data_IF_774425535283
#
_entry.id   IF_774425535283
#
_cell.length_a   1.000
_cell.length_b   1.000
_cell.length_c   1.000
_cell.angle_alpha   90.00
_cell.angle_beta   90.00
_cell.angle_gamma   90.00
#
_symmetry.space_group_name_H-M   'P 1'
#
loop_
_entity.id
_entity.type
_entity.pdbx_description
1 polymer ?
#
# COMPACT_ATOMS: atom_id res chain seq x y z
N UNK A 1 -39.04 -22.80 -52.24
CA UNK A 1 -39.04 -23.76 -51.98
C UNK A 1 -37.61 -24.20 -51.35
N UNK A 2 -37.10 -23.51 -50.43
CA UNK A 2 -35.86 -23.53 -49.35
C UNK A 2 -36.03 -23.43 -47.95
N UNK A 3 -36.06 -24.99 -47.47
CA UNK A 3 -35.80 -25.37 -46.28
C UNK A 3 -36.61 -24.67 -44.81
N UNK A 4 -37.38 -25.71 -44.17
CA UNK A 4 -38.05 -26.05 -42.88
C UNK A 4 -37.28 -27.10 -42.19
N UNK A 5 -35.42 -27.04 -41.83
CA UNK A 5 -34.84 -27.85 -40.87
C UNK A 5 -33.94 -26.79 -39.59
N UNK A 6 -34.50 -25.58 -38.98
CA UNK A 6 -33.63 -25.28 -37.80
C UNK A 6 -34.79 -25.61 -36.62
N UNK A 7 -35.78 -26.19 -36.77
CA UNK A 7 -36.70 -26.46 -35.62
C UNK A 7 -36.51 -27.51 -34.77
N UNK A 8 -35.19 -28.54 -34.64
CA UNK A 8 -34.47 -29.48 -34.07
C UNK A 8 -33.61 -29.55 -33.00
N UNK A 9 -32.84 -28.48 -33.09
CA UNK A 9 -31.87 -28.15 -32.55
C UNK A 9 -31.87 -27.47 -31.00
N UNK A 10 -33.39 -27.25 -30.49
CA UNK A 10 -33.87 -26.60 -29.22
C UNK A 10 -33.93 -27.90 -28.34
N UNK A 11 -33.90 -29.00 -28.24
CA UNK A 11 -33.72 -30.79 -27.24
C UNK A 11 -33.19 -31.32 -26.71
N UNK A 12 -32.18 -30.75 -26.83
CA UNK A 12 -30.61 -31.22 -25.95
C UNK A 12 -29.80 -30.29 -25.38
N UNK A 13 -30.43 -29.18 -24.63
CA UNK A 13 -29.08 -28.49 -23.75
C UNK A 13 -30.01 -28.31 -22.34
N UNK A 14 -31.08 -29.05 -22.21
CA UNK A 14 -32.00 -29.40 -21.33
C UNK A 14 -30.88 -30.15 -20.25
N UNK A 15 -30.11 -31.11 -20.46
CA UNK A 15 -29.71 -32.29 -19.59
C UNK A 15 -28.08 -32.21 -19.20
N UNK A 16 -27.91 -30.75 -19.11
CA UNK A 16 -26.86 -30.93 -17.98
C UNK A 16 -26.49 -30.00 -17.22
N UNK A 17 -27.95 -29.78 -15.94
CA UNK A 17 -28.49 -29.34 -14.72
C UNK A 17 -27.68 -30.21 -13.82
N UNK A 18 -26.42 -30.58 -14.36
CA UNK A 18 -25.69 -31.02 -12.48
C UNK A 18 -26.04 -30.52 -11.56
N UNK A 19 -27.18 -30.95 -11.01
CA UNK A 19 -26.99 -30.15 -9.28
C UNK A 19 -26.18 -30.54 -8.48
N UNK A 20 -25.57 -29.11 -8.93
CA UNK A 20 -24.34 -28.63 -7.40
C UNK A 20 -25.13 -27.91 -6.57
N UNK A 21 -25.26 -29.17 -5.99
CA UNK A 21 -26.06 -29.39 -4.30
C UNK A 21 -24.96 -28.34 -3.69
N UNK A 22 -25.01 -27.04 -2.89
CA UNK A 22 -24.31 -26.52 -2.34
C UNK A 22 -24.14 -27.41 -1.02
N UNK A 23 -22.74 -27.88 -0.58
CA UNK A 23 -23.07 -28.22 0.44
C UNK A 23 -23.16 -27.24 1.51
N UNK A 24 -24.10 -27.92 2.49
CA UNK A 24 -24.67 -27.10 3.83
C UNK A 24 -22.64 -26.82 4.15
N UNK A 25 -22.39 -25.63 4.17
CA UNK A 25 -21.49 -25.03 5.29
C UNK A 25 -22.17 -25.15 6.49
N UNK A 26 -22.23 -25.59 7.35
CA UNK A 26 -22.79 -26.07 8.87
C UNK A 26 -21.88 -24.75 9.50
N UNK A 27 -22.29 -24.35 9.68
CA UNK A 27 -21.85 -22.66 10.44
C UNK A 27 -21.96 -23.03 11.63
N UNK A 28 -20.85 -23.94 12.16
CA UNK A 28 -20.37 -24.05 13.21
C UNK A 28 -18.78 -23.47 13.55
N UNK A 29 -18.44 -22.34 14.14
CA UNK A 29 -17.43 -21.91 14.14
C UNK A 29 -16.38 -22.59 14.68
N UNK A 30 -16.10 -24.09 15.20
CA UNK A 30 -15.82 -24.79 15.03
C UNK A 30 -15.54 -25.15 13.97
N UNK A 31 -15.84 -25.62 12.90
CA UNK A 31 -15.24 -26.35 11.84
C UNK A 31 -14.69 -25.22 10.97
N UNK A 32 -14.84 -23.82 10.72
CA UNK A 32 -14.11 -22.87 10.29
C UNK A 32 -12.74 -22.21 10.69
N UNK A 33 -12.14 -23.03 11.87
CA UNK A 33 -11.37 -22.59 12.96
C UNK A 33 -10.33 -23.85 12.47
N UNK A 34 -11.06 -25.12 12.69
CA UNK A 34 -10.43 -26.32 12.17
C UNK A 34 -9.70 -26.39 10.85
N UNK A 35 -10.58 -25.77 10.18
CA UNK A 35 -10.14 -25.94 8.72
C UNK A 35 -9.02 -24.40 8.16
N UNK A 36 -9.29 -23.66 8.80
CA UNK A 36 -8.57 -22.74 8.87
C UNK A 36 -7.17 -22.99 9.12
N UNK A 37 -7.50 -23.56 10.53
CA UNK A 37 -5.64 -24.06 11.15
C UNK A 37 -5.31 -25.34 10.03
N UNK A 38 -5.85 -26.43 9.50
CA UNK A 38 -5.52 -27.32 8.87
C UNK A 38 -5.24 -26.86 7.15
N UNK A 39 -5.79 -25.72 6.62
CA UNK A 39 -5.05 -25.00 5.98
C UNK A 39 -3.95 -23.84 5.82
N UNK A 40 -3.56 -23.58 6.64
CA UNK A 40 -2.45 -22.73 7.51
C UNK A 40 -1.25 -23.69 7.39
N UNK A 41 -1.63 -25.05 8.13
CA UNK A 41 -0.40 -25.62 8.51
C UNK A 41 0.53 -26.10 7.46
N UNK A 42 -0.61 -26.50 6.55
CA UNK A 42 -0.11 -27.07 4.74
C UNK A 42 0.47 -25.96 3.97
N UNK A 43 0.19 -24.56 4.29
CA UNK A 43 1.44 -23.20 3.41
C UNK A 43 2.29 -22.82 4.45
N UNK A 44 2.46 -23.39 5.62
CA UNK A 44 3.49 -23.06 6.74
C UNK A 44 3.87 -23.72 7.40
N UNK A 45 4.10 -24.64 7.27
CA UNK A 45 5.11 -25.50 8.03
C UNK A 45 5.53 -25.50 9.03
N UNK A 46 5.72 -25.60 10.17
CA UNK A 46 6.27 -24.67 11.56
C UNK A 46 7.78 -25.62 11.34
N UNK A 47 8.57 -24.68 11.43
CA UNK A 47 9.93 -24.63 11.09
C UNK A 47 10.32 -25.75 12.53
N UNK A 48 10.91 -27.30 11.64
CA UNK A 48 11.44 -28.34 12.71
C UNK A 48 11.38 -29.33 12.21
N UNK A 49 10.25 -29.94 11.05
CA UNK A 49 10.12 -31.17 10.65
C UNK A 49 10.26 -31.41 9.35
N UNK A 50 11.17 -31.83 8.77
CA UNK A 50 11.46 -32.29 7.20
C UNK A 50 11.38 -30.67 6.69
N UNK A 51 12.87 -30.34 6.36
CA UNK A 51 13.27 -29.42 5.51
C UNK A 51 13.30 -30.13 4.16
N UNK A 52 12.12 -30.27 3.23
CA UNK A 52 12.33 -31.17 2.26
C UNK A 52 13.47 -29.90 1.22
N UNK A 53 14.28 -30.03 0.56
CA UNK A 53 14.83 -29.64 -0.78
C UNK A 53 13.83 -29.33 -1.39
N UNK A 54 13.39 -28.18 -2.02
CA UNK A 54 13.24 -27.42 -2.95
C UNK A 54 13.37 -28.04 -4.37
N UNK A 55 12.54 -28.76 -5.26
CA UNK A 55 12.39 -29.37 -6.54
C UNK A 55 12.50 -28.39 -7.32
N UNK A 56 13.13 -27.17 -7.26
CA UNK A 56 13.77 -26.55 -8.72
C UNK A 56 14.77 -26.73 -9.24
N UNK A 57 14.86 -27.91 -10.27
CA UNK A 57 15.54 -28.30 -11.35
C UNK A 57 14.86 -29.11 -12.60
N UNK A 58 14.81 -28.29 -13.41
CA UNK A 58 14.91 -28.64 -14.98
C UNK A 58 13.88 -29.32 -15.44
N UNK A 59 12.70 -28.58 -16.24
CA UNK A 59 11.97 -28.04 -17.11
C UNK A 59 12.57 -26.94 -18.12
N UNK A 60 13.70 -27.57 -19.29
CA UNK A 60 13.76 -27.14 -20.12
C UNK A 60 12.56 -26.80 -21.37
N UNK A 61 12.34 -25.86 -20.96
CA UNK A 61 11.17 -25.11 -22.19
C UNK A 61 12.50 -24.13 -22.98
N UNK A 62 12.89 -24.99 -24.15
CA UNK A 62 13.64 -24.16 -25.38
C UNK A 62 12.53 -22.99 -25.62
N UNK A 63 12.24 -22.07 -25.24
CA UNK A 63 11.79 -20.58 -26.09
C UNK A 63 12.56 -20.08 -27.05
N UNK A 64 12.46 -20.13 -28.25
CA UNK A 64 13.20 -19.27 -29.26
C UNK A 64 13.50 -18.05 -28.92
N UNK A 65 14.31 -17.66 -28.91
CA UNK A 65 15.40 -16.51 -28.48
C UNK A 65 14.46 -15.45 -29.14
N UNK A 66 13.68 -14.54 -28.91
CA UNK A 66 13.26 -13.35 -29.66
C UNK A 66 14.22 -13.01 -29.28
N UNK A 67 15.06 -11.98 -30.30
CA UNK A 67 15.77 -10.84 -30.09
C UNK A 67 15.43 -9.67 -28.81
N UNK A 68 16.64 -9.40 -28.13
CA UNK A 68 16.11 -8.26 -27.39
C UNK A 68 15.59 -7.08 -28.38
N UNK A 69 15.05 -6.27 -27.81
CA UNK A 69 15.05 -4.49 -28.73
C UNK A 69 15.83 -4.30 -27.85
N UNK A 70 17.08 -3.29 -28.73
CA UNK A 70 17.94 -2.68 -28.33
C UNK A 70 17.13 -1.24 -27.61
N UNK A 71 17.57 -1.44 -26.11
CA UNK A 71 17.26 -0.19 -25.32
C UNK A 71 18.22 0.94 -26.02
N UNK A 72 17.56 1.67 -27.01
CA UNK A 72 18.31 2.74 -27.34
C UNK A 72 19.29 3.22 -26.09
N UNK A 73 20.52 3.76 -26.52
CA UNK A 73 21.37 4.04 -25.95
C UNK A 73 21.21 5.76 -25.53
N UNK A 74 20.71 6.29 -24.52
CA UNK A 74 21.30 7.60 -23.95
C UNK A 74 22.92 7.57 -23.74
N UNK A 75 23.47 7.66 -25.10
CA UNK A 75 24.75 8.16 -24.83
C UNK A 75 25.26 9.76 -24.14
N UNK A 76 25.15 9.35 -22.71
CA UNK A 76 25.75 10.87 -22.28
C UNK A 76 26.82 10.64 -21.25
N UNK A 77 27.70 10.44 -21.78
CA UNK A 77 29.17 10.54 -21.50
C UNK A 77 29.75 10.27 -20.16
N UNK A 78 30.79 9.16 -20.09
CA UNK A 78 31.43 8.93 -19.26
C UNK A 78 32.13 10.21 -18.89
N UNK A 79 32.30 10.74 -17.53
CA UNK A 79 33.08 10.95 -16.41
C UNK A 79 32.21 10.71 -15.18
N UNK A 80 32.62 9.70 -14.18
CA UNK A 80 33.14 9.77 -12.45
C UNK A 80 31.18 9.88 -12.04
N UNK A 81 31.14 8.30 -11.31
CA UNK A 81 30.17 8.51 -10.14
C UNK A 81 28.53 8.19 -10.68
N UNK A 82 28.44 7.42 -11.29
CA UNK A 82 27.17 6.46 -11.09
C UNK A 82 27.31 5.96 -9.51
N UNK A 83 26.55 6.67 -8.20
CA UNK A 83 27.11 6.81 -7.07
C UNK A 83 24.90 6.13 -7.53
N UNK A 84 24.47 4.84 -6.44
CA UNK A 84 23.66 4.34 -6.65
C UNK A 84 22.81 5.15 -5.98
N UNK A 85 22.16 5.56 -6.55
CA UNK A 85 20.77 6.63 -6.09
C UNK A 85 19.97 6.16 -5.07
N UNK A 86 19.80 6.56 -3.85
CA UNK A 86 18.55 5.46 -3.08
C UNK A 86 17.69 6.12 -3.86
N UNK A 87 16.57 5.39 -4.47
CA UNK A 87 14.93 5.74 -4.38
C UNK A 87 15.13 5.94 -6.14
N UNK A 88 16.34 5.62 -6.56
CA UNK A 88 16.28 5.39 -8.40
C UNK A 88 15.63 4.32 -8.61
N UNK A 89 14.58 4.06 -9.32
CA UNK A 89 13.84 2.68 -10.06
C UNK A 89 15.10 1.48 -10.89
N UNK A 90 16.17 2.02 -11.21
CA UNK A 90 17.38 1.37 -11.62
C UNK A 90 18.24 0.77 -11.04
N UNK A 91 18.58 1.44 -9.51
CA UNK A 91 19.73 0.65 -8.70
C UNK A 91 19.56 -0.69 -8.46
N UNK A 92 19.93 -1.34 -9.66
CA UNK A 92 20.00 -2.83 -9.63
C UNK A 92 21.26 -3.75 -8.39
N UNK A 93 22.38 -2.14 -8.31
CA UNK A 93 23.04 -2.43 -7.17
C UNK A 93 22.83 -3.19 -5.25
N UNK A 94 21.92 -2.02 -5.29
CA UNK A 94 21.23 -2.21 -4.25
C UNK A 94 19.57 -3.29 -3.95
N UNK A 95 18.68 -3.28 -5.09
CA UNK A 95 17.70 -3.93 -5.38
C UNK A 95 17.12 -4.81 -6.82
N UNK A 96 16.80 -5.70 -6.76
CA UNK A 96 16.65 -6.57 -7.86
C UNK A 96 15.07 -5.88 -9.11
N UNK A 97 15.23 -6.10 -10.03
CA UNK A 97 14.74 -5.26 -10.95
C UNK A 97 13.55 -5.39 -10.64
N UNK A 98 12.47 -4.05 -10.87
CA UNK A 98 11.55 -3.58 -10.68
C UNK A 98 11.32 -3.16 -8.98
N UNK A 99 12.40 -3.09 -8.05
CA UNK A 99 12.56 -2.69 -7.02
C UNK A 99 13.28 -1.18 -7.09
N UNK A 100 13.06 -0.79 -6.06
CA UNK A 100 13.99 0.83 -5.63
C UNK A 100 14.26 0.52 -4.26
N UNK A 101 15.23 0.87 -3.97
CA UNK A 101 16.16 0.89 -2.93
C UNK A 101 15.33 2.34 -1.61
N UNK A 102 14.73 2.64 -1.00
CA UNK A 102 14.65 3.29 0.07
C UNK A 102 15.32 2.91 1.25
N UNK A 103 15.20 4.43 1.73
CA UNK A 103 16.53 4.40 2.99
C UNK A 103 14.84 4.44 3.89
N UNK A 104 15.27 3.61 4.42
CA UNK A 104 14.63 3.16 6.27
C UNK A 104 14.02 3.68 6.98
N UNK A 105 14.78 5.03 6.87
CA UNK A 105 14.44 6.40 7.99
C UNK A 105 14.39 7.50 6.87
N UNK A 106 13.74 8.81 7.34
CA UNK A 106 13.41 9.78 6.45
C UNK A 106 14.75 10.47 6.57
N UNK A 107 15.07 11.17 5.18
CA UNK A 107 16.69 11.42 4.79
C UNK A 107 16.14 12.64 4.28
N UNK A 108 17.03 13.79 4.93
CA UNK A 108 17.13 15.29 3.69
C UNK A 108 17.63 14.83 2.36
N UNK A 109 17.97 16.04 1.51
CA UNK A 109 18.30 15.84 0.20
C UNK A 109 19.82 15.71 0.49
N UNK A 110 20.29 16.64 1.46
CA UNK A 110 21.77 16.76 1.54
C UNK A 110 22.39 15.26 2.69
N UNK A 111 21.48 14.69 3.29
CA UNK A 111 21.86 13.18 3.82
C UNK A 111 21.50 12.27 2.47
N UNK A 112 21.25 12.17 1.51
CA UNK A 112 20.62 11.40 0.69
C UNK A 112 21.88 11.65 -0.62
N UNK A 113 22.20 12.42 -0.42
CA UNK A 113 23.85 12.91 -1.58
C UNK A 113 24.63 12.76 -0.59
N UNK A 114 24.94 12.17 0.51
CA UNK A 114 26.04 11.87 1.33
C UNK A 114 26.00 10.18 1.63
N UNK A 115 24.88 9.61 1.08
CA UNK A 115 24.26 8.43 1.25
C UNK A 115 25.51 7.54 0.52
N UNK A 116 25.78 6.00 0.96
CA UNK A 116 27.02 5.04 0.98
C UNK A 116 26.27 4.28 0.61
N UNK A 117 26.95 2.99 0.42
CA UNK A 117 26.73 1.85 0.73
C UNK A 117 26.56 1.19 1.90
N UNK A 118 26.54 1.64 2.92
CA UNK A 118 26.24 1.54 4.69
C UNK A 118 24.84 1.69 4.83
N UNK A 119 24.43 3.12 4.50
CA UNK A 119 23.34 3.08 4.71
C UNK A 119 21.58 2.51 4.78
N UNK A 120 21.19 2.40 5.74
CA UNK A 120 20.22 1.37 5.84
C UNK A 120 19.05 1.74 4.59
N UNK A 121 19.10 0.60 3.99
CA UNK A 121 17.58 0.82 2.90
C UNK A 121 16.66 -0.71 3.21
N UNK A 122 16.01 -0.68 2.32
CA UNK A 122 15.03 -1.39 1.73
C UNK A 122 14.17 -1.66 0.78
N UNK A 123 14.26 -2.43 -0.04
CA UNK A 123 13.94 -2.68 -1.73
C UNK A 123 12.39 -2.92 -1.69
N UNK A 124 11.78 -2.01 -1.89
CA UNK A 124 10.16 -1.72 -1.66
C UNK A 124 9.52 -2.11 -3.48
N UNK A 125 8.54 -2.54 -4.18
CA UNK A 125 7.99 -2.50 -4.91
C UNK A 125 7.45 -1.43 -5.52
N UNK A 126 7.57 -0.08 -5.91
CA UNK A 126 6.84 0.97 -5.57
C UNK A 126 4.98 0.91 -6.84
N UNK A 127 4.48 0.05 -7.72
CA UNK A 127 3.93 0.03 -8.51
C UNK A 127 2.98 -1.29 -7.53
N UNK A 128 3.07 -1.83 -6.63
CA UNK A 128 1.82 -2.33 -5.27
C UNK A 128 2.32 -2.39 -3.93
N UNK A 129 3.47 -1.65 -3.25
CA UNK A 129 3.82 -1.23 -1.80
C UNK A 129 2.55 -0.80 -1.50
N UNK A 130 1.67 -0.53 -0.37
CA UNK A 130 1.05 -0.13 0.61
C UNK A 130 1.67 1.39 0.84
N UNK A 131 2.74 1.32 1.55
CA UNK A 131 3.51 2.26 2.34
C UNK A 131 4.08 2.77 2.31
N UNK A 132 4.47 2.87 0.34
CA UNK A 132 5.54 3.45 -0.49
C UNK A 132 5.08 3.31 -1.81
N UNK A 133 3.99 3.50 -2.06
CA UNK A 133 3.40 3.38 -3.14
C UNK A 133 3.50 4.90 -4.34
N UNK A 134 4.27 4.16 -5.64
CA UNK A 134 4.70 5.44 -6.53
C UNK A 134 6.04 5.22 -6.22
N UNK A 135 6.93 5.24 -4.84
CA UNK A 135 8.10 5.96 -4.38
C UNK A 135 8.12 5.63 -3.36
N UNK A 136 9.75 6.30 -2.95
CA UNK A 136 10.10 6.10 -1.45
C UNK A 136 9.00 7.04 -0.65
N UNK A 137 8.12 6.59 0.65
CA UNK A 137 7.41 7.33 1.11
C UNK A 137 8.47 8.35 2.67
N UNK A 138 9.84 7.82 2.46
CA UNK A 138 10.68 8.68 3.34
C UNK A 138 11.73 9.91 2.41
N UNK A 139 11.38 9.37 1.22
CA UNK A 139 12.14 10.55 0.77
C UNK A 139 11.03 11.81 0.11
N UNK A 140 9.72 11.58 0.39
CA UNK A 140 8.64 12.06 0.05
C UNK A 140 8.18 11.67 -1.72
N UNK A 141 8.91 10.71 -2.42
CA UNK A 141 8.87 10.29 -3.89
C UNK A 141 7.70 9.50 -3.93
N UNK A 142 7.41 8.78 -2.72
CA UNK A 142 5.86 7.65 -2.96
C UNK A 142 4.85 8.43 -1.49
N UNK A 143 3.90 7.73 -1.29
CA UNK A 143 2.84 7.80 -0.57
C UNK A 143 2.29 6.51 0.10
N UNK A 144 2.03 6.95 1.22
CA UNK A 144 1.21 5.58 1.99
C UNK A 144 -0.12 5.86 1.95
N UNK A 145 -0.57 5.06 1.05
CA UNK A 145 -2.36 4.63 0.80
C UNK A 145 -2.69 4.76 2.18
N UNK A 146 -2.40 4.14 3.04
CA UNK A 146 -2.86 3.31 4.46
C UNK A 146 -3.49 4.88 5.47
N UNK A 147 -1.82 5.83 5.35
CA UNK A 147 -2.70 7.00 5.83
C UNK A 147 -3.46 8.29 5.11
N UNK A 148 -3.98 7.51 4.12
CA UNK A 148 -4.94 8.73 3.60
C UNK A 148 -6.39 9.35 4.68
N UNK A 149 -6.48 10.11 4.77
CA UNK A 149 -7.57 10.18 5.73
C UNK A 149 -8.85 9.83 5.54
N UNK A 150 -9.55 9.20 6.20
CA UNK A 150 -10.98 8.47 5.89
C UNK A 150 -10.83 7.36 5.22
N UNK A 151 -9.90 6.63 4.52
CA UNK A 151 -10.31 5.05 4.36
C UNK A 151 -9.85 3.80 5.24
N UNK A 152 -11.10 3.08 4.59
CA UNK A 152 -11.06 1.87 5.18
C UNK A 152 -10.63 1.04 4.73
N UNK A 153 -10.58 0.65 3.23
CA UNK A 153 -9.81 -0.49 1.89
C UNK A 153 -8.77 0.70 0.91
N UNK A 154 -7.75 0.30 0.89
CA UNK A 154 -7.11 0.69 -0.29
C UNK A 154 -6.10 -0.44 -1.19
N UNK A 155 -5.61 0.24 -1.90
CA UNK A 155 -4.71 -0.74 -2.77
C UNK A 155 -3.65 0.20 -3.64
N UNK A 156 -2.38 0.16 -3.43
CA UNK A 156 -1.57 0.52 -4.43
C UNK A 156 -1.56 -0.45 -6.00
N UNK A 157 -1.50 0.61 -7.03
CA UNK A 157 -1.72 -0.28 -8.30
C UNK A 157 -1.03 0.41 -9.55
N UNK A 158 -0.22 0.23 -9.91
CA UNK A 158 0.64 1.11 -11.11
C UNK A 158 0.93 2.29 -10.80
N UNK A 159 1.35 2.31 -9.04
CA UNK A 159 2.42 3.28 -8.18
C UNK A 159 0.90 4.50 -8.34
N UNK A 160 -0.31 3.76 -8.68
CA UNK A 160 -1.37 4.84 -7.73
C UNK A 160 -1.72 3.99 -6.57
N UNK A 161 -2.94 5.18 -5.44
CA UNK A 161 -3.13 4.92 -4.59
C UNK A 161 -4.62 4.94 -5.03
N UNK A 162 -5.35 3.42 -4.87
CA UNK A 162 -6.76 3.32 -5.02
C UNK A 162 -7.63 3.16 -3.88
N UNK A 163 -8.72 3.58 -3.69
CA UNK A 163 -9.41 3.80 -2.53
C UNK A 163 -10.81 3.01 -2.68
N UNK A 164 -10.76 1.65 -2.37
CA UNK A 164 -11.87 0.94 -2.41
C UNK A 164 -13.85 1.50 -1.84
N UNK A 165 -13.30 1.70 -0.42
CA UNK A 165 -14.14 2.25 0.66
C UNK A 165 -13.47 2.98 1.74
N UNK A 166 -14.59 3.54 2.40
CA UNK A 166 -14.09 4.50 3.23
C UNK A 166 -15.20 4.30 4.63
N UNK A 167 -14.36 4.74 5.81
CA UNK A 167 -15.23 4.72 7.12
C UNK A 167 -16.86 5.18 7.22
N UNK A 168 -17.40 5.31 7.79
CA UNK A 168 -18.94 5.70 7.76
C UNK A 168 -18.62 7.05 8.56
N UNK A 169 -19.44 7.87 7.52
CA UNK A 169 -19.39 9.51 7.35
C UNK A 169 -18.31 9.84 6.48
N UNK A 170 -17.68 9.10 5.56
CA UNK A 170 -17.10 9.31 4.37
C UNK A 170 -17.54 8.64 3.01
N UNK A 171 -17.39 9.68 2.03
CA UNK A 171 -17.76 8.80 0.65
C UNK A 171 -16.14 8.94 -0.20
N UNK A 172 -16.63 7.72 -1.22
CA UNK A 172 -14.57 8.01 -1.78
C UNK A 172 -15.16 8.97 -2.81
N UNK A 173 -14.16 10.12 -3.45
CA UNK A 173 -13.75 10.82 -4.60
C UNK A 173 -14.06 10.39 -6.02
N UNK A 174 -14.33 11.04 -6.65
CA UNK A 174 -14.75 10.94 -8.16
C UNK A 174 -13.45 10.45 -9.10
N UNK A 175 -12.09 10.18 -8.21
CA UNK A 175 -11.04 10.15 -9.21
C UNK A 175 -10.88 8.94 -8.24
N UNK A 176 -11.31 8.31 -7.23
CA UNK A 176 -11.07 7.20 -6.68
C UNK A 176 -9.47 7.12 -5.84
N UNK A 177 -9.46 8.66 -5.69
CA UNK A 177 -8.01 8.56 -4.94
C UNK A 177 -7.80 9.04 -2.97
N UNK A 178 -9.38 9.04 -2.80
CA UNK A 178 -9.28 10.15 -1.22
C UNK A 178 -10.97 9.50 -0.71
N UNK A 179 -10.82 10.03 0.63
CA UNK A 179 -12.45 9.98 1.55
C UNK A 179 -12.78 11.15 1.66
N UNK A 180 -14.06 11.74 1.07
CA UNK A 180 -14.31 12.90 1.65
C UNK A 180 -15.45 12.74 2.40
N UNK A 181 -15.51 13.66 3.77
CA UNK A 181 -16.81 13.74 4.82
C UNK A 181 -18.45 13.71 4.00
N UNK A 182 -19.10 13.18 4.50
CA UNK A 182 -20.54 13.46 3.91
C UNK A 182 -21.21 14.40 4.91
N UNK A 183 -20.62 15.64 4.14
CA UNK A 183 -21.82 16.85 5.05
C UNK A 183 -23.58 16.68 5.10
N UNK A 184 -23.72 15.81 5.66
CA UNK A 184 -25.29 15.53 5.85
C UNK A 184 -25.54 16.68 6.31
N UNK A 185 -25.96 17.73 5.72
CA UNK A 185 -26.76 18.89 5.81
C UNK A 185 -27.67 18.55 6.54
N UNK A 186 -28.11 17.97 7.51
CA UNK A 186 -29.21 18.12 8.70
C UNK A 186 -30.37 19.34 8.48
N UNK A 187 -30.62 19.67 6.74
CA UNK A 187 -31.66 20.58 6.44
C UNK A 187 -33.20 19.90 7.24
N UNK A 188 -33.19 19.64 7.99
CA UNK A 188 -34.89 20.02 8.60
C UNK A 188 -34.45 19.91 10.25
N UNK A 189 -34.31 20.64 11.38
CA UNK A 189 -34.87 21.04 12.47
C UNK A 189 -35.02 22.59 12.59
N UNK A 190 -36.24 22.70 11.76
CA UNK A 190 -37.03 24.16 12.21
C UNK A 190 -38.33 23.88 12.09
N UNK A 191 -39.27 23.98 13.38
CA UNK A 191 -40.19 24.52 13.69
C UNK A 191 -40.50 24.26 15.15
N UNK A 192 -40.88 25.71 15.80
CA UNK A 192 -41.16 26.04 17.14
C UNK A 192 -40.86 25.53 18.58
N UNK A 193 -40.52 25.64 19.28
CA UNK A 193 -41.15 26.70 20.47
C UNK A 193 -40.34 28.32 20.84
N UNK A 194 -41.04 29.04 20.04
CA UNK A 194 -40.68 30.17 20.84
C UNK A 194 -41.02 30.23 22.88
N UNK A 195 -40.12 30.43 23.23
CA UNK A 195 -40.50 31.47 24.40
C UNK A 195 -39.43 31.95 24.91
N UNK A 196 -39.46 33.60 25.01
CA UNK A 196 -38.74 33.84 25.25
C UNK A 196 -39.04 34.51 26.80
N UNK A 197 -37.64 34.48 27.70
CA UNK A 197 -37.53 34.72 28.77
C UNK A 197 -35.96 35.56 29.08
N UNK A 198 -36.40 37.13 28.71
CA UNK A 198 -35.27 37.88 28.92
C UNK A 198 -34.61 38.28 30.19
N UNK A 199 -33.19 37.73 30.71
CA UNK A 199 -32.44 38.43 32.15
C UNK A 199 -30.75 38.08 31.80
N UNK A 200 -30.54 39.77 30.80
CA UNK A 200 -30.28 40.80 31.87
C UNK A 200 -28.62 40.24 32.30
N UNK A 201 -27.25 40.81 32.06
CA UNK A 201 -26.12 41.18 32.12
C UNK A 201 -25.27 40.12 32.62
N UNK A 202 -23.75 39.93 32.42
CA UNK A 202 -23.15 41.29 32.49
C UNK A 202 -22.18 41.19 31.84
N UNK A 203 -21.16 42.44 31.32
CA UNK A 203 -20.06 42.38 30.90
C UNK A 203 -18.77 41.78 31.95
N UNK A 204 -17.67 41.68 30.90
CA UNK A 204 -16.64 41.35 30.68
C UNK A 204 -15.85 41.07 30.14
N UNK A 205 -14.79 41.62 29.34
CA UNK A 205 -13.82 42.23 29.61
C UNK A 205 -12.20 41.38 28.60
N UNK A 206 -11.71 42.00 27.84
CA UNK A 206 -10.35 41.76 27.18
C UNK A 206 -9.76 41.49 27.98
N UNK A 207 -8.52 40.12 28.05
CA UNK A 207 -7.48 40.08 27.68
C UNK A 207 -7.01 38.92 27.11
N UNK A 208 -5.27 39.29 26.39
CA UNK A 208 -4.66 38.24 25.36
C UNK A 208 -3.88 37.17 27.11
N UNK A 209 -3.07 36.08 26.59
CA UNK A 209 -1.65 36.59 25.96
C UNK A 209 -1.31 35.63 24.98
N UNK A 210 -0.18 35.38 23.92
CA UNK A 210 0.60 34.74 23.16
C UNK A 210 1.57 34.23 24.28
N UNK A 211 1.75 32.63 24.06
CA UNK A 211 2.79 32.16 24.25
C UNK A 211 3.74 31.44 23.12
N UNK A 212 4.89 31.98 23.00
CA UNK A 212 6.31 31.65 22.40
C UNK A 212 6.54 30.85 23.22
N UNK A 213 7.56 29.66 22.54
CA UNK A 213 8.99 28.99 23.29
C UNK A 213 9.23 27.98 22.14
N UNK A 214 10.92 28.61 22.19
CA UNK A 214 11.77 27.31 21.74
C UNK A 214 12.64 26.45 22.76
N UNK A 215 12.86 25.54 22.24
CA UNK A 215 14.09 24.55 23.00
C UNK A 215 15.25 25.19 22.48
N UNK A 216 16.02 25.40 22.53
CA UNK A 216 17.58 25.87 23.17
C UNK A 216 18.16 24.26 23.07
N UNK A 217 19.37 24.67 22.45
CA UNK A 217 20.12 23.37 21.93
C UNK A 217 21.69 23.39 23.72
N UNK A 218 21.64 22.17 23.60
CA UNK A 218 22.83 21.92 24.36
C UNK A 218 23.90 20.83 24.15
N UNK A 219 24.71 21.02 23.88
CA UNK A 219 25.67 20.02 23.54
C UNK A 219 26.60 19.54 24.60
N UNK A 220 26.31 18.23 24.76
CA UNK A 220 27.30 17.27 25.71
C UNK A 220 28.38 16.45 24.84
N UNK A 221 29.75 16.60 24.80
CA UNK A 221 30.92 16.06 24.15
C UNK A 221 31.24 14.94 25.62
N UNK A 222 31.01 13.58 25.29
CA UNK A 222 31.64 12.92 26.40
C UNK A 222 32.87 11.90 25.25
N UNK A 223 34.25 11.79 25.77
CA UNK A 223 35.12 11.21 25.59
C UNK A 223 35.29 9.86 25.56
N UNK A 224 36.40 9.13 24.54
CA UNK A 224 36.56 7.61 24.53
C UNK A 224 37.66 7.64 25.53
N UNK A 225 37.50 6.81 26.23
CA UNK A 225 39.36 5.90 26.47
C UNK A 225 39.91 5.25 25.95
N UNK A 226 40.88 5.02 25.45
CA UNK A 226 42.14 4.18 24.78
C UNK A 226 42.56 2.97 25.91
N UNK A 227 42.45 1.70 25.41
CA UNK A 227 43.24 0.80 26.16
C UNK A 227 43.96 0.17 25.21
N UNK A 228 45.15 0.19 25.53
CA UNK A 228 46.74 -0.55 25.13
C UNK A 228 46.88 -1.40 26.26
N UNK A 229 47.22 -2.60 25.80
CA UNK A 229 47.91 -3.74 26.85
C UNK A 229 47.42 -4.89 26.18
#
# INVERSE_FOLDING_TARGET
MIFPKIAILSLLSLSSFVISLPTPTLNNQEGLARRWYEDHKRHHPSAGENARPSPSVSGGAKRKAKKPIPSTTSNEDGNGSSQPLLGAAEDLTRCPAQQMACPVSPMTDVQLAQSNADTPYECILPQEDLYSCGGCTTLGTGLDCTAIPGVLSVSCAIGSCNVHSCKPGFTVTSDGQGCVEVITSSANSTVLSTEQTPSVNTTESATSPVATDAPTSSVESAAAPSSTV
#
